data_IF_014749899892
#
_entry.id   IF_014749899892
#
_cell.length_a   1.000
_cell.length_b   1.000
_cell.length_c   1.000
_cell.angle_alpha   90.00
_cell.angle_beta   90.00
_cell.angle_gamma   90.00
#
_symmetry.space_group_name_H-M   'P 1'
#
loop_
_entity.id
_entity.type
_entity.pdbx_description
1 polymer ?
#
# COMPACT_ATOMS: atom_id res chain seq x y z
N UNK A 1 23.27 28.89 16.83
CA UNK A 1 22.44 28.93 15.36
C UNK A 1 21.33 27.53 15.79
N UNK A 2 19.93 27.51 15.45
CA UNK A 2 19.22 26.62 16.24
C UNK A 2 19.03 25.91 14.80
N UNK A 3 19.36 24.85 14.49
CA UNK A 3 18.48 23.77 13.96
C UNK A 3 17.47 23.21 13.80
N UNK A 4 16.19 23.85 13.59
CA UNK A 4 14.69 23.38 14.04
C UNK A 4 14.86 22.12 13.31
N UNK A 5 14.57 20.80 13.93
CA UNK A 5 14.73 19.80 13.72
C UNK A 5 13.14 19.45 13.19
N UNK A 6 12.70 18.82 12.33
CA UNK A 6 11.69 18.89 11.57
C UNK A 6 11.07 17.85 12.91
N UNK A 7 9.59 17.95 13.52
CA UNK A 7 9.15 16.97 14.42
C UNK A 7 8.84 15.61 14.09
N UNK A 8 9.38 14.75 14.72
CA UNK A 8 9.02 12.82 14.36
C UNK A 8 7.84 12.90 15.02
N UNK A 9 7.08 13.63 14.09
CA UNK A 9 5.59 12.88 14.88
C UNK A 9 5.92 11.39 15.24
N UNK A 10 5.97 10.49 16.01
CA UNK A 10 5.34 9.71 16.79
C UNK A 10 4.31 8.98 16.15
N UNK A 11 3.94 8.25 15.31
CA UNK A 11 2.91 7.43 14.38
C UNK A 11 2.42 6.04 14.24
N UNK A 12 2.14 5.19 15.60
CA UNK A 12 1.77 3.87 15.87
C UNK A 12 1.14 2.96 14.86
N UNK A 13 0.83 2.75 13.74
CA UNK A 13 0.51 1.23 13.13
C UNK A 13 0.14 0.89 11.89
N UNK A 14 1.54 0.22 10.99
CA UNK A 14 0.71 -0.16 10.09
C UNK A 14 0.23 0.07 8.97
N UNK A 15 -1.09 -0.16 8.77
CA UNK A 15 -2.00 -0.04 7.80
C UNK A 15 -2.15 1.96 8.05
N UNK A 16 -1.95 2.77 9.36
CA UNK A 16 -1.88 4.03 9.06
C UNK A 16 -0.39 4.53 7.89
N UNK A 17 0.40 3.84 8.10
CA UNK A 17 1.73 4.44 7.43
C UNK A 17 1.02 4.04 6.00
N UNK A 18 0.31 2.95 5.36
CA UNK A 18 0.08 3.10 4.34
C UNK A 18 -0.92 4.21 3.89
N UNK A 19 -2.02 4.31 4.75
CA UNK A 19 -2.84 5.37 4.53
C UNK A 19 -2.24 6.59 4.19
N UNK A 20 -0.98 6.99 5.26
CA UNK A 20 -0.35 8.22 5.07
C UNK A 20 0.35 8.77 3.99
N UNK A 21 1.09 7.85 2.71
CA UNK A 21 1.51 7.28 1.87
C UNK A 21 0.66 7.31 0.98
N UNK A 22 -0.36 6.93 0.45
CA UNK A 22 -1.49 7.35 -0.11
C UNK A 22 -2.05 8.84 -0.51
N UNK A 23 -2.08 9.32 1.03
CA UNK A 23 -2.76 10.36 1.36
C UNK A 23 -1.46 11.32 0.75
N UNK A 24 -0.45 11.32 0.86
CA UNK A 24 0.82 11.89 0.19
C UNK A 24 0.73 12.19 -1.56
N UNK A 25 0.19 10.85 -1.89
CA UNK A 25 0.04 11.12 -3.35
C UNK A 25 -1.25 12.27 -3.70
N UNK A 26 -2.17 12.18 -2.65
CA UNK A 26 -3.29 13.30 -2.92
C UNK A 26 -4.61 12.18 -3.58
N UNK A 27 -4.76 10.84 -2.50
CA UNK A 27 -5.37 9.96 -2.85
C UNK A 27 -6.03 9.93 -1.45
N UNK A 28 -7.30 8.80 -1.48
CA UNK A 28 -8.25 9.15 0.17
C UNK A 28 -7.99 6.98 -0.45
N UNK A 29 -7.39 6.56 1.08
CA UNK A 29 -7.12 5.23 0.96
C UNK A 29 -8.16 4.69 1.22
N UNK A 30 -9.97 5.17 1.50
CA UNK A 30 -10.70 4.32 1.74
C UNK A 30 -11.36 4.33 0.26
N UNK A 31 -11.29 4.84 -0.87
CA UNK A 31 -11.30 4.11 -2.17
C UNK A 31 -11.06 2.95 -2.62
N UNK A 32 -9.87 2.69 -1.96
CA UNK A 32 -9.45 1.24 -2.39
C UNK A 32 -9.40 0.28 -1.44
N UNK A 33 -10.36 0.66 -0.27
CA UNK A 33 -10.74 -0.69 1.29
C UNK A 33 -11.61 -1.70 0.27
N UNK A 34 -12.53 -1.93 -0.88
CA UNK A 34 -13.35 -2.72 -0.95
C UNK A 34 -13.34 -2.31 -2.43
N UNK A 35 -12.20 -2.26 -3.27
CA UNK A 35 -12.62 -2.04 -4.90
C UNK A 35 -12.03 -3.14 -5.56
N UNK A 36 -12.79 -3.49 -6.48
CA UNK A 36 -12.50 -4.78 -7.51
C UNK A 36 -12.75 -6.17 -6.72
N UNK A 37 -11.32 -7.31 -7.47
CA UNK A 37 -11.61 -8.60 -6.37
C UNK A 37 -10.13 -8.50 -5.74
N UNK A 38 -9.18 -7.18 -5.49
CA UNK A 38 -8.40 -7.67 -5.09
C UNK A 38 -8.01 -6.51 -3.92
N UNK A 39 -8.11 -5.42 -4.32
CA UNK A 39 -8.03 -4.26 -3.21
C UNK A 39 -9.15 -3.86 -1.90
N UNK A 40 -8.78 -5.02 -0.11
CA UNK A 40 -9.77 -5.14 0.54
C UNK A 40 -9.04 -6.36 1.14
N UNK A 41 -10.38 -7.06 1.82
CA UNK A 41 -10.50 -8.21 2.28
C UNK A 41 -10.02 -9.41 1.32
N UNK A 42 -8.61 -9.45 0.74
CA UNK A 42 -8.11 -11.13 0.56
C UNK A 42 -9.31 -12.14 -0.61
N UNK A 43 -8.61 -11.58 -1.97
CA UNK A 43 -8.98 -12.23 -3.00
C UNK A 43 -9.06 -14.00 -2.76
N UNK A 44 -9.77 -14.11 -2.47
CA UNK A 44 -10.63 -15.93 -2.38
C UNK A 44 -10.12 -16.88 -3.62
N UNK A 45 -8.68 -16.72 -3.94
CA UNK A 45 -8.46 -17.72 -5.39
C UNK A 45 -8.64 -17.27 -6.16
N UNK A 46 -9.08 -15.71 -6.70
CA UNK A 46 -9.56 -14.83 -7.78
C UNK A 46 -8.37 -14.71 -8.87
N UNK A 47 -8.38 -15.29 -10.21
CA UNK A 47 -7.06 -14.53 -10.96
C UNK A 47 -7.74 -13.29 -11.88
N UNK A 48 -8.67 -12.82 -11.75
CA UNK A 48 -9.17 -11.82 -12.27
C UNK A 48 -8.99 -10.94 -11.85
N UNK A 49 -9.08 -9.61 -12.36
CA UNK A 49 -8.95 -8.35 -11.90
C UNK A 49 -9.63 -7.13 -12.65
N UNK A 50 -10.45 -6.39 -12.38
CA UNK A 50 -11.43 -5.84 -13.15
C UNK A 50 -10.96 -4.45 -13.98
N UNK A 51 -10.11 -3.60 -13.44
CA UNK A 51 -9.40 -2.62 -14.02
C UNK A 51 -7.75 -2.75 -13.51
N UNK A 52 -6.63 -1.44 -13.75
CA UNK A 52 -5.70 -1.17 -13.31
C UNK A 52 -5.11 -0.88 -12.20
N UNK A 53 -6.22 -0.04 -11.45
CA UNK A 53 -5.97 -0.21 -10.08
C UNK A 53 -6.73 -1.42 -9.47
N UNK A 54 -7.21 -2.34 -9.68
CA UNK A 54 -7.58 -3.46 -9.02
C UNK A 54 -6.66 -4.45 -8.92
N UNK A 55 -5.64 -4.49 -10.62
CA UNK A 55 -4.20 -4.65 -10.79
C UNK A 55 -3.34 -4.69 -9.80
N UNK A 56 -2.63 -2.89 -9.15
CA UNK A 56 -2.72 -2.90 -7.92
C UNK A 56 -2.35 -3.34 -6.75
N UNK A 57 -3.73 -3.92 -6.54
CA UNK A 57 -3.77 -4.10 -5.49
C UNK A 57 -3.48 -5.77 -5.33
N UNK A 58 -4.11 -6.40 -6.60
CA UNK A 58 -3.16 -7.81 -7.19
C UNK A 58 -1.59 -7.62 -6.40
N UNK A 59 -1.40 -6.76 -7.09
CA UNK A 59 0.62 -6.76 -6.85
C UNK A 59 0.58 -6.49 -5.10
N UNK A 60 -0.10 -5.37 -4.84
CA UNK A 60 0.05 -5.39 -3.39
C UNK A 60 -0.08 -6.70 -2.74
N UNK A 61 -1.18 -6.92 -3.30
CA UNK A 61 -1.35 -8.87 -1.62
C UNK A 61 0.23 -10.29 -2.30
N UNK A 62 0.30 -9.74 -4.05
CA UNK A 62 1.26 -10.28 -4.39
C UNK A 62 2.44 -10.32 -3.55
N UNK A 63 2.64 -8.71 -3.34
CA UNK A 63 4.70 -8.47 -2.85
C UNK A 63 3.97 -8.69 -1.21
N UNK A 64 3.33 -9.08 -1.04
CA UNK A 64 3.00 -9.40 0.58
C UNK A 64 3.07 -10.91 0.76
N UNK A 65 2.52 -11.43 0.12
CA UNK A 65 2.83 -13.07 -0.22
C UNK A 65 3.97 -13.85 -0.64
N UNK A 66 4.81 -12.81 -1.09
CA UNK A 66 6.40 -13.18 -1.96
C UNK A 66 7.26 -12.98 -0.55
N UNK A 67 6.78 -12.05 -0.20
CA UNK A 67 8.01 -11.71 1.49
C UNK A 67 7.50 -12.32 2.96
N UNK A 68 6.48 -12.30 3.11
CA UNK A 68 6.05 -12.71 4.57
C UNK A 68 5.42 -14.34 4.16
N UNK A 69 5.72 -15.29 4.84
CA UNK A 69 5.72 -16.05 5.13
C UNK A 69 5.10 -16.61 6.93
N UNK A 70 4.28 -17.33 7.46
CA UNK A 70 3.98 -17.10 9.04
C UNK A 70 4.99 -17.71 9.57
N UNK A 71 6.13 -17.96 9.23
CA UNK A 71 7.36 -18.45 10.10
C UNK A 71 8.85 -17.37 10.36
N UNK A 72 8.21 -16.51 8.98
CA UNK A 72 9.65 -15.59 9.39
C UNK A 72 9.04 -14.56 10.19
N UNK A 73 8.31 -14.51 11.26
CA UNK A 73 7.67 -13.35 11.84
C UNK A 73 8.10 -11.56 11.77
N UNK A 74 7.27 -11.83 10.50
CA UNK A 74 7.65 -10.54 9.94
C UNK A 74 5.79 -10.48 9.15
N UNK A 75 5.13 -9.46 9.99
CA UNK A 75 3.61 -9.16 9.86
C UNK A 75 3.35 -7.93 8.66
N UNK A 76 3.08 -8.22 7.41
CA UNK A 76 3.12 -6.78 6.73
C UNK A 76 1.97 -5.76 7.28
N UNK A 77 0.52 -6.35 8.14
CA UNK A 77 0.07 -5.76 8.05
C UNK A 77 -0.32 -5.15 9.80
N UNK A 78 1.09 -5.58 10.04
CA UNK A 78 1.70 -5.25 11.93
C UNK A 78 2.99 -4.58 11.90
N UNK A 79 3.83 -4.55 10.74
CA UNK A 79 4.89 -4.21 10.77
C UNK A 79 5.15 -2.69 10.52
N UNK A 80 5.99 -1.82 11.14
CA UNK A 80 6.06 -0.45 11.62
C UNK A 80 7.47 -0.70 10.25
N UNK A 81 7.60 0.46 9.58
CA UNK A 81 8.47 1.30 9.26
C UNK A 81 8.66 2.38 8.75
N UNK A 82 9.48 2.79 8.49
CA UNK A 82 9.92 3.98 7.74
C UNK A 82 10.31 4.91 6.41
N UNK A 83 9.34 6.10 5.91
CA UNK A 83 9.49 6.68 5.04
C UNK A 83 9.37 7.74 4.37
N UNK A 84 10.02 9.12 3.88
CA UNK A 84 9.95 10.01 3.19
C UNK A 84 9.49 10.33 2.85
N UNK A 85 8.30 11.24 2.64
CA UNK A 85 7.60 12.00 1.39
C UNK A 85 8.33 13.32 0.78
N UNK A 86 8.43 13.70 -0.88
CA UNK A 86 8.79 14.93 -1.03
C UNK A 86 7.66 15.85 -1.78
N UNK A 87 8.08 17.02 -1.56
CA UNK A 87 7.11 18.08 -2.59
C UNK A 87 6.76 17.10 -3.95
N UNK A 88 7.60 16.49 -5.09
CA UNK A 88 7.39 16.00 -5.81
C UNK A 88 6.38 14.77 -6.42
N UNK A 89 5.71 14.24 -4.71
CA UNK A 89 5.64 13.45 -4.61
C UNK A 89 6.02 11.87 -4.77
N UNK A 90 7.47 11.85 -4.84
CA UNK A 90 8.24 11.09 -4.14
C UNK A 90 8.12 10.33 -2.99
N UNK A 91 8.48 9.11 -2.99
CA UNK A 91 8.20 8.55 -1.91
C UNK A 91 10.09 7.77 -1.24
N UNK A 92 10.02 7.74 -0.34
CA UNK A 92 11.66 7.04 -0.40
C UNK A 92 11.80 6.30 1.08
N UNK A 93 11.68 4.59 0.84
CA UNK A 93 11.97 4.15 2.56
C UNK A 93 12.65 4.18 3.00
N UNK A 94 12.84 4.37 4.10
CA UNK A 94 14.60 4.29 4.78
C UNK A 94 14.49 3.34 5.53
N UNK A 95 15.65 3.02 4.88
CA UNK A 95 16.00 1.48 5.86
C UNK A 95 17.53 1.99 5.93
N UNK A 96 18.21 1.32 7.03
CA UNK A 96 19.52 0.99 7.08
C UNK A 96 19.95 -0.55 6.24
N UNK A 97 19.42 -1.01 5.98
CA UNK A 97 19.52 -2.57 5.20
C UNK A 97 18.38 -2.91 4.14
N UNK A 98 18.19 -2.97 2.71
CA UNK A 98 17.25 -3.18 1.88
C UNK A 98 16.39 -4.41 2.30
N UNK A 99 17.03 -5.36 3.13
CA UNK A 99 16.57 -7.25 3.46
C UNK A 99 15.57 -6.78 4.51
N UNK A 100 15.35 -6.15 5.41
CA UNK A 100 14.71 -5.99 6.36
C UNK A 100 13.13 -6.04 6.27
N UNK A 101 12.40 -6.93 7.25
CA UNK A 101 10.91 -6.82 7.17
C UNK A 101 9.95 -5.33 6.54
N UNK A 102 10.47 -4.54 7.46
CA UNK A 102 10.11 -2.91 7.46
C UNK A 102 10.52 -1.86 6.14
N UNK A 103 11.63 -2.91 5.58
CA UNK A 103 12.13 -2.15 4.24
C UNK A 103 10.86 -2.73 3.34
N UNK A 104 11.25 -3.88 3.32
CA UNK A 104 9.91 -4.85 2.53
C UNK A 104 8.51 -4.32 1.94
N UNK A 105 7.92 -4.27 3.21
CA UNK A 105 6.43 -3.57 3.65
C UNK A 105 6.82 -2.38 3.47
N UNK A 106 7.56 -1.74 3.49
CA UNK A 106 7.72 0.08 3.20
C UNK A 106 7.49 -0.16 0.89
N UNK A 107 8.46 -0.90 0.81
CA UNK A 107 8.25 -0.92 -0.83
C UNK A 107 7.04 -1.62 -1.40
N UNK A 108 6.68 -2.36 -1.06
CA UNK A 108 5.16 -3.19 -0.85
C UNK A 108 4.01 -1.72 -1.56
N UNK A 109 3.68 -1.14 -0.32
CA UNK A 109 3.06 0.10 0.05
C UNK A 109 3.47 1.11 -0.68
N UNK A 110 4.92 1.16 -0.96
CA UNK A 110 5.22 2.32 -2.18
C UNK A 110 4.52 1.97 -3.25
N UNK A 111 4.77 0.47 -3.95
CA UNK A 111 4.81 0.62 -5.51
C UNK A 111 3.20 0.44 -5.34
N UNK A 112 2.00 -0.09 -4.70
CA UNK A 112 0.86 0.48 -4.54
C UNK A 112 0.33 2.15 -4.63
N UNK A 113 0.98 2.38 -3.44
CA UNK A 113 0.31 3.86 -3.58
C UNK A 113 1.07 4.85 -5.12
N UNK A 114 2.32 4.03 -5.29
CA UNK A 114 2.98 5.23 -7.11
C UNK A 114 1.24 4.23 -8.00
N UNK A 115 1.21 2.91 -8.32
CA UNK A 115 0.34 2.51 -8.93
C UNK A 115 -1.01 3.06 -8.34
N UNK A 116 -1.76 3.30 -7.66
CA UNK A 116 -3.04 4.48 -7.59
C UNK A 116 -3.00 5.77 -8.25
N UNK A 117 -1.75 6.42 -8.18
CA UNK A 117 -1.80 7.55 -8.46
C UNK A 117 -1.84 7.42 -9.82
N UNK A 118 -0.52 6.78 -10.67
CA UNK A 118 -0.45 6.49 -12.18
C UNK A 118 -1.88 6.03 -12.94
N UNK A 119 -2.98 5.04 -12.15
CA UNK A 119 -4.23 4.47 -12.97
C UNK A 119 -5.56 5.65 -12.18
N UNK A 120 -4.89 6.42 -11.68
CA UNK A 120 -6.29 7.77 -11.07
C UNK A 120 -6.99 7.85 -12.13
N UNK A 121 -6.63 8.02 -13.53
CA UNK A 121 -7.80 8.72 -14.79
C UNK A 121 -8.29 7.85 -14.73
N UNK A 122 -7.83 6.36 -14.74
CA UNK A 122 -9.05 5.10 -15.35
C UNK A 122 -9.72 4.33 -13.72
N UNK A 123 -9.64 4.99 -12.83
CA UNK A 123 -10.13 4.98 -11.62
C UNK A 123 -12.17 5.02 -11.75
N UNK A 124 -12.64 3.59 -11.48
CA UNK A 124 -14.04 3.85 -11.57
C UNK A 124 -14.70 3.68 -10.18
N UNK A 125 -15.65 4.49 -10.03
CA UNK A 125 -16.57 3.88 -8.48
C UNK A 125 -17.65 3.43 -8.81
N UNK A 126 -18.19 2.51 -9.98
CA UNK A 126 -18.61 1.17 -10.22
C UNK A 126 -18.15 -0.06 -10.10
N UNK A 127 -16.39 -0.03 -9.70
CA UNK A 127 -15.95 -0.98 -8.89
C UNK A 127 -15.97 -1.06 -7.73
N UNK A 128 -16.35 -0.23 -6.93
CA UNK A 128 -16.22 -0.54 -5.46
C UNK A 128 -17.54 -1.24 -5.08
N UNK A 129 -17.46 -1.94 -3.92
CA UNK A 129 -18.27 -3.07 -3.24
C UNK A 129 -18.90 -4.11 -4.69
N UNK A 130 -18.14 -4.47 -5.19
CA UNK A 130 -18.93 -5.27 -6.13
C UNK A 130 -19.06 -6.73 -5.94
N UNK A 131 -20.49 -6.99 -6.73
CA UNK A 131 -20.58 -8.54 -6.06
C UNK A 131 -19.33 -9.55 -6.22
N UNK A 132 -19.24 -10.24 -5.14
CA UNK A 132 -17.82 -11.54 -4.79
C UNK A 132 -17.91 -12.73 -6.69
N UNK A 133 -19.19 -13.13 -6.88
CA UNK A 133 -19.91 -13.65 -8.18
C UNK A 133 -19.12 -13.02 -9.35
N UNK A 134 -18.16 -11.78 -9.30
CA UNK A 134 -17.44 -11.18 -10.33
C UNK A 134 -16.63 -11.78 -10.59
N UNK A 135 -15.82 -11.87 -9.29
CA UNK A 135 -14.63 -12.04 -9.44
C UNK A 135 -14.15 -13.81 -9.34
N UNK A 136 -15.17 -14.55 -9.42
CA UNK A 136 -14.95 -16.11 -9.82
C UNK A 136 -14.85 -16.44 -11.47
#
# INVERSE_FOLDING_TARGET
MVYSSPRAVGQSRNLLQFNNMISHKGLSSSEYTDYGCWCGRGSHGSEKFIDQTDLCCKIHDKCYDAYFGWFDGCWPYATYYSWVGHDNGEIECSATQQDTCDYKVCMCDKLAADCFKENRPSYSTTNVDIQSEICV
#
